data_IF_101033005458
#
_entry.id   IF_101033005458
#
_cell.length_a   1.000
_cell.length_b   1.000
_cell.length_c   1.000
_cell.angle_alpha   90.00
_cell.angle_beta   90.00
_cell.angle_gamma   90.00
#
_symmetry.space_group_name_H-M   'P 1'
#
loop_
_entity.id
_entity.type
_entity.pdbx_description
1 polymer ?
#
# COMPACT_ATOMS: atom_id res chain seq x y z
N UNK A 1 -15.78 -14.50 4.57
CA UNK A 1 -14.98 -15.84 5.16
C UNK A 1 -13.46 -14.84 4.68
N UNK A 2 -12.17 -14.86 6.18
CA UNK A 2 -11.07 -14.67 5.43
C UNK A 2 -10.48 -15.05 4.11
N UNK A 3 -10.88 -15.89 3.60
CA UNK A 3 -10.41 -16.05 2.72
C UNK A 3 -10.77 -15.56 0.93
N UNK A 4 -11.76 -15.31 1.75
CA UNK A 4 -12.84 -14.21 0.30
C UNK A 4 -12.55 -13.12 -0.14
N UNK A 5 -12.14 -12.44 1.19
CA UNK A 5 -11.77 -10.90 1.60
C UNK A 5 -10.23 -11.41 1.37
N UNK A 6 -9.48 -11.94 1.34
CA UNK A 6 -8.19 -11.66 0.77
C UNK A 6 -7.93 -12.28 -0.81
N UNK A 7 -8.66 -12.76 -1.68
CA UNK A 7 -8.99 -13.37 -2.82
C UNK A 7 -9.87 -11.76 -3.51
N UNK A 8 -10.92 -11.08 -2.79
CA UNK A 8 -11.02 -9.99 -3.07
C UNK A 8 -10.35 -8.75 -3.43
N UNK A 9 -9.16 -8.94 -2.18
CA UNK A 9 -7.89 -8.00 -2.68
C UNK A 9 -6.42 -8.27 -3.45
N UNK A 10 -6.42 -9.49 -3.54
CA UNK A 10 -5.50 -10.13 -4.72
C UNK A 10 -6.33 -9.39 -6.24
N UNK A 11 -7.45 -9.40 -6.18
CA UNK A 11 -8.29 -9.44 -7.70
C UNK A 11 -8.23 -7.85 -7.53
N UNK A 12 -8.10 -6.79 -6.36
CA UNK A 12 -8.44 -5.47 -6.70
C UNK A 12 -7.40 -5.02 -7.52
N UNK A 13 -6.27 -5.31 -7.56
CA UNK A 13 -4.65 -4.30 -7.88
C UNK A 13 -3.71 -5.43 -8.51
N UNK A 14 -3.04 -4.46 -9.05
CA UNK A 14 -1.76 -5.84 -9.12
C UNK A 14 -0.85 -6.04 -8.20
N UNK A 15 -0.46 -7.30 -7.53
CA UNK A 15 0.60 -7.71 -6.66
C UNK A 15 1.98 -8.32 -7.44
N UNK A 16 3.15 -8.01 -6.67
CA UNK A 16 4.14 -8.49 -7.62
C UNK A 16 5.47 -8.86 -6.37
N UNK A 17 6.00 -10.27 -6.37
CA UNK A 17 7.01 -10.55 -6.19
C UNK A 17 8.23 -9.32 -5.43
N UNK A 18 9.06 -9.55 -4.75
CA UNK A 18 10.05 -8.45 -4.44
C UNK A 18 10.91 -8.45 -6.11
N UNK A 19 11.30 -9.79 -6.46
CA UNK A 19 12.06 -9.96 -7.53
C UNK A 19 11.13 -9.28 -8.69
N UNK A 20 9.99 -9.13 -8.84
CA UNK A 20 8.95 -8.55 -9.92
C UNK A 20 9.08 -7.67 -10.28
N UNK A 21 8.80 -6.92 -8.51
CA UNK A 21 9.17 -5.24 -8.20
C UNK A 21 10.41 -4.75 -8.56
N UNK A 22 11.54 -5.51 -7.87
CA UNK A 22 12.65 -5.01 -8.26
C UNK A 22 12.83 -4.88 -10.06
N UNK A 23 12.70 -5.77 -10.59
CA UNK A 23 12.74 -5.77 -12.30
C UNK A 23 12.09 -4.83 -12.83
N UNK A 24 10.89 -4.53 -12.37
CA UNK A 24 9.93 -3.94 -12.77
C UNK A 24 10.30 -2.40 -12.69
N UNK A 25 10.92 -1.86 -11.78
CA UNK A 25 11.60 -0.61 -11.37
C UNK A 25 12.97 -0.55 -11.64
N UNK A 26 13.52 -1.62 -12.31
CA UNK A 26 14.91 -1.44 -13.07
C UNK A 26 14.45 -0.99 -14.41
N UNK A 27 13.77 -1.88 -15.07
CA UNK A 27 13.49 -2.07 -16.35
C UNK A 27 12.85 -0.34 -16.80
N UNK A 28 11.85 0.45 -15.42
CA UNK A 28 12.06 1.46 -16.30
C UNK A 28 12.93 3.02 -15.66
N UNK A 29 14.16 2.48 -16.08
CA UNK A 29 15.19 3.08 -15.98
C UNK A 29 15.51 3.35 -13.73
N UNK A 30 14.51 3.28 -12.90
CA UNK A 30 15.17 3.59 -11.96
C UNK A 30 16.67 2.57 -11.15
N UNK A 31 17.66 3.50 -10.64
CA UNK A 31 18.68 3.42 -10.25
C UNK A 31 18.45 2.93 -8.51
N UNK A 32 18.37 1.31 -8.43
CA UNK A 32 17.46 1.44 -6.73
C UNK A 32 18.81 0.70 -6.24
N UNK A 33 19.01 1.89 -5.08
CA UNK A 33 20.05 1.91 -3.92
C UNK A 33 19.72 0.86 -2.77
N UNK A 34 18.54 0.34 -3.03
CA UNK A 34 18.01 -0.58 -1.68
C UNK A 34 16.76 -1.37 -2.86
N UNK A 35 16.57 -2.59 -1.87
CA UNK A 35 15.45 -3.44 -2.57
C UNK A 35 14.26 -3.54 -1.90
N UNK A 36 12.99 -4.14 -2.56
CA UNK A 36 11.78 -4.11 -1.83
C UNK A 36 11.96 -4.61 -0.58
N UNK A 37 12.33 -5.58 -0.06
CA UNK A 37 12.57 -5.96 1.31
C UNK A 37 13.14 -4.94 2.38
N UNK A 38 14.15 -4.31 1.73
CA UNK A 38 15.08 -3.47 2.88
C UNK A 38 13.77 -2.14 2.66
N UNK A 39 13.13 -2.08 2.18
CA UNK A 39 11.69 -1.32 1.99
C UNK A 39 10.63 -1.35 2.54
N UNK A 40 10.50 -2.74 2.99
CA UNK A 40 9.90 -3.54 3.61
C UNK A 40 10.24 -3.02 5.49
N UNK A 41 11.28 -3.60 5.46
CA UNK A 41 12.41 -3.54 6.44
C UNK A 41 12.00 -2.03 7.57
N UNK A 42 12.03 -1.55 6.63
CA UNK A 42 12.82 0.32 7.33
C UNK A 42 10.93 0.91 7.06
N UNK A 43 9.81 0.00 7.20
CA UNK A 43 8.67 0.81 6.87
C UNK A 43 7.98 1.79 6.05
N UNK A 44 9.10 1.60 4.81
CA UNK A 44 8.19 2.06 3.29
C UNK A 44 7.46 1.77 2.48
N UNK A 45 6.99 0.52 2.58
CA UNK A 45 6.56 -0.11 1.89
C UNK A 45 5.24 -1.49 2.86
N UNK A 46 4.74 -1.55 2.39
CA UNK A 46 3.64 -2.92 2.84
C UNK A 46 3.81 -3.77 2.05
N UNK A 47 3.21 -5.47 2.48
CA UNK A 47 3.39 -6.67 1.70
C UNK A 47 2.40 -7.04 2.83
N UNK A 48 1.44 -8.50 1.49
CA UNK A 48 1.39 -9.61 1.85
C UNK A 48 1.81 -10.76 1.98
N UNK A 49 1.42 -11.79 2.99
CA UNK A 49 1.84 -12.74 2.82
C UNK A 49 0.82 -14.06 2.43
N UNK A 50 1.12 -14.50 1.05
CA UNK A 50 -0.09 -15.69 0.50
C UNK A 50 0.55 -16.89 0.19
N UNK A 51 0.59 -17.94 0.48
CA UNK A 51 1.26 -19.04 0.04
C UNK A 51 2.58 -19.04 0.65
N UNK A 52 3.30 -18.35 1.32
CA UNK A 52 4.77 -18.33 2.04
C UNK A 52 5.00 -17.20 1.38
N UNK A 53 4.32 -17.04 0.10
CA UNK A 53 5.00 -15.50 -0.87
C UNK A 53 4.33 -14.55 -0.50
N UNK A 54 5.50 -13.47 -0.60
CA UNK A 54 5.49 -12.08 -0.08
C UNK A 54 5.22 -11.42 -1.57
N UNK A 55 4.22 -10.85 -1.24
CA UNK A 55 3.45 -9.66 -2.51
C UNK A 55 3.60 -8.08 -2.01
N UNK A 56 4.01 -7.56 -3.25
CA UNK A 56 4.01 -6.03 -3.13
C UNK A 56 3.23 -5.42 -3.71
N UNK A 57 2.26 -4.37 -3.06
CA UNK A 57 1.31 -3.18 -4.45
C UNK A 57 1.75 -3.15 -4.88
N UNK A 58 2.08 -2.75 -6.16
CA UNK A 58 2.05 -1.80 -7.48
C UNK A 58 1.78 -0.69 -7.31
N UNK A 59 0.52 -0.31 -6.51
CA UNK A 59 0.14 0.55 -6.54
C UNK A 59 0.53 1.78 -5.50
N UNK A 60 1.59 1.22 -4.99
CA UNK A 60 2.82 1.90 -4.25
C UNK A 60 3.71 2.62 -4.89
N UNK A 61 3.89 2.26 -6.07
CA UNK A 61 5.04 3.31 -7.01
C UNK A 61 3.92 4.03 -7.69
N UNK A 62 4.59 5.21 -7.94
CA UNK A 62 3.86 6.55 -8.86
C UNK A 62 4.56 6.35 -10.34
N UNK A 63 4.10 6.13 -11.09
CA UNK A 63 4.33 6.14 -12.29
C UNK A 63 4.74 6.89 -12.94
N UNK A 64 3.86 8.07 -12.84
CA UNK A 64 3.96 9.60 -13.01
C UNK A 64 5.31 10.26 -12.71
N UNK A 65 6.08 9.78 -11.52
CA UNK A 65 7.49 9.95 -10.91
C UNK A 65 8.09 8.80 -11.43
N UNK A 66 8.27 8.29 -12.01
CA UNK A 66 9.52 7.32 -12.23
C UNK A 66 9.49 5.99 -11.67
N UNK A 67 7.96 5.82 -11.05
CA UNK A 67 8.00 4.39 -10.43
C UNK A 67 8.41 4.67 -8.81
N UNK A 68 9.21 5.25 -8.59
CA UNK A 68 9.42 5.65 -7.14
C UNK A 68 8.26 5.37 -6.60
N UNK A 69 8.82 5.39 -5.26
CA UNK A 69 7.52 4.83 -4.00
C UNK A 69 6.62 5.89 -3.96
N UNK A 70 5.24 6.00 -4.32
CA UNK A 70 4.21 7.26 -3.81
C UNK A 70 4.91 7.87 -2.39
N UNK A 71 4.39 9.17 -2.99
CA UNK A 71 4.31 10.23 -1.97
C UNK A 71 3.37 10.29 -0.59
N UNK A 72 3.89 10.15 0.60
CA UNK A 72 3.17 10.12 1.93
C UNK A 72 2.59 8.66 2.21
N UNK A 73 3.20 7.41 1.23
CA UNK A 73 3.32 6.29 2.19
C UNK A 73 3.54 5.57 3.60
N UNK A 74 5.10 6.46 2.98
CA UNK A 74 5.70 5.86 4.36
C UNK A 74 5.27 6.01 5.96
N UNK A 75 4.55 7.72 5.69
CA UNK A 75 3.91 8.29 6.63
C UNK A 75 2.28 7.68 6.62
N UNK A 76 2.07 6.87 5.85
CA UNK A 76 0.22 6.13 5.91
C UNK A 76 0.70 5.35 6.70
N UNK A 77 2.03 4.28 6.09
CA UNK A 77 2.14 3.05 7.02
C UNK A 77 2.65 3.59 8.36
N UNK A 78 3.59 4.66 8.66
CA UNK A 78 3.55 5.07 9.67
C UNK A 78 2.03 4.93 10.93
N UNK A 79 1.15 6.06 10.36
CA UNK A 79 -0.18 5.90 11.03
C UNK A 79 -0.64 4.36 11.11
N UNK A 80 -0.63 3.43 10.83
CA UNK A 80 -0.95 2.36 10.86
C UNK A 80 -0.07 0.76 11.57
N UNK A 81 1.05 1.27 12.26
CA UNK A 81 1.98 0.77 11.87
C UNK A 81 1.57 -0.72 12.91
N UNK A 82 0.81 0.27 14.37
CA UNK A 82 0.45 -1.02 15.27
C UNK A 82 -1.07 -1.38 15.28
N UNK A 83 -1.67 -0.98 14.37
CA UNK A 83 -3.29 -0.85 14.23
C UNK A 83 -3.68 -2.00 12.83
N UNK A 84 -2.67 -1.90 11.80
CA UNK A 84 -2.78 -3.13 10.87
C UNK A 84 -1.40 -3.33 10.62
N UNK A 85 -2.02 -4.84 10.13
CA UNK A 85 -0.79 -5.41 9.48
C UNK A 85 -0.89 -5.28 8.46
N UNK A 86 0.15 -6.13 7.51
CA UNK A 86 -0.19 -5.55 5.46
C UNK A 86 -1.27 -6.31 5.09
N UNK A 87 -2.15 -7.13 5.42
CA UNK A 87 -3.27 -7.61 5.05
C UNK A 87 -4.15 -6.59 5.24
N UNK A 88 -4.41 -6.40 6.35
CA UNK A 88 -5.36 -4.71 7.30
C UNK A 88 -5.27 -3.87 6.69
N UNK A 89 -4.01 -3.49 6.18
CA UNK A 89 -3.28 -2.23 5.04
C UNK A 89 -4.14 -2.32 3.55
N UNK A 90 -4.26 -3.17 3.46
CA UNK A 90 -4.06 -3.95 1.64
C UNK A 90 -5.77 -3.48 1.86
N UNK A 91 -6.12 -4.70 2.64
CA UNK A 91 -7.51 -4.17 2.89
C UNK A 91 -8.45 -2.68 3.02
N UNK A 92 -7.73 -1.89 3.83
CA UNK A 92 -8.24 -0.63 3.72
C UNK A 92 -7.75 0.45 2.37
N UNK A 93 -6.57 -0.28 1.47
CA UNK A 93 -6.40 0.53 0.56
C UNK A 93 -7.32 0.28 -0.50
N UNK A 94 -8.01 -1.08 -0.38
CA UNK A 94 -8.56 -1.61 -1.36
C UNK A 94 -10.10 -1.18 -0.94
N UNK A 95 -10.31 -0.66 -0.23
CA UNK A 95 -12.21 -0.71 0.43
C UNK A 95 -12.61 1.01 0.01
N UNK A 96 -13.96 0.97 -0.03
CA UNK A 96 -14.60 2.75 -0.20
C UNK A 96 -14.35 3.33 0.59
N UNK A 97 -14.11 4.38 1.30
CA UNK A 97 -13.28 5.05 2.06
C UNK A 97 -14.91 6.03 2.14
N UNK A 98 -15.39 6.54 3.51
CA UNK A 98 -16.19 7.56 2.88
C UNK A 98 -15.40 8.91 3.50
N UNK A 99 -14.44 8.83 4.07
CA UNK A 99 -13.26 9.62 4.16
C UNK A 99 -13.57 10.65 3.09
N UNK A 100 -13.07 9.55 2.12
CA UNK A 100 -12.46 9.98 0.40
C UNK A 100 -13.83 10.35 -0.41
N UNK A 101 -15.17 10.48 0.10
CA UNK A 101 -16.21 10.21 -1.05
C UNK A 101 -16.59 8.80 -1.58
N UNK A 102 -16.38 7.91 -1.16
CA UNK A 102 -16.36 6.52 -1.31
C UNK A 102 -15.15 6.24 -2.38
N UNK A 103 -14.24 6.84 -2.19
CA UNK A 103 -13.22 6.04 -3.21
C UNK A 103 -12.34 5.51 -2.54
N UNK A 104 -11.75 4.45 -3.06
CA UNK A 104 -10.44 3.74 -2.21
C UNK A 104 -9.71 4.33 -2.15
N UNK A 105 -8.93 4.14 -1.59
CA UNK A 105 -7.31 5.01 -1.33
C UNK A 105 -6.30 4.72 -1.82
N UNK A 106 -6.37 3.35 -2.78
CA UNK A 106 -5.09 3.02 -3.60
C UNK A 106 -5.76 3.80 -4.74
N UNK A 107 -6.67 4.15 -5.37
CA UNK A 107 -6.67 5.03 -6.70
C UNK A 107 -6.36 6.70 -6.45
N UNK A 108 -6.19 6.95 -5.01
CA UNK A 108 -6.11 8.46 -5.40
C UNK A 108 -4.68 8.49 -3.97
N UNK A 109 -3.93 7.49 -4.08
CA UNK A 109 -2.57 7.51 -3.27
C UNK A 109 -1.67 8.45 -4.26
N UNK A 110 -2.09 8.08 -5.74
CA UNK A 110 -0.87 8.58 -6.72
C UNK A 110 -1.68 10.11 -7.09
N UNK A 111 -3.16 10.48 -7.04
CA UNK A 111 -3.18 11.42 -7.65
C UNK A 111 -3.42 12.72 -6.40
N UNK A 112 -3.85 12.21 -4.87
CA UNK A 112 -4.28 13.01 -3.66
C UNK A 112 -3.80 12.23 -2.53
N UNK A 113 -2.40 12.25 -2.46
CA UNK A 113 -1.35 11.11 -1.19
C UNK A 113 -1.88 11.84 -0.08
N UNK A 114 -1.79 13.37 0.30
CA UNK A 114 -2.24 14.18 1.33
C UNK A 114 -3.50 13.76 1.48
N UNK A 115 -4.91 13.76 1.30
CA UNK A 115 -6.20 13.14 1.59
C UNK A 115 -6.23 11.73 2.01
N UNK A 116 -5.70 10.75 1.51
CA UNK A 116 -5.60 9.54 1.99
C UNK A 116 -4.38 9.10 3.25
N UNK A 117 -3.57 9.86 3.58
CA UNK A 117 -2.93 10.29 4.73
C UNK A 117 -3.52 11.02 5.77
N UNK A 118 -4.88 12.26 5.02
CA UNK A 118 -5.69 12.55 6.20
C UNK A 118 -6.74 11.08 6.63
N UNK A 119 -7.41 10.46 5.54
CA UNK A 119 -7.71 9.48 5.55
C UNK A 119 -7.88 8.42 6.81
N UNK A 120 -6.19 8.15 6.71
CA UNK A 120 -5.50 7.07 7.70
C UNK A 120 -5.49 7.85 8.76
N UNK A 121 -5.43 8.97 9.03
CA UNK A 121 -5.58 9.62 10.56
C UNK A 121 -6.73 9.15 10.91
N UNK A 122 -7.96 9.99 10.32
CA UNK A 122 -9.06 9.54 11.02
C UNK A 122 -9.52 8.15 10.85
N UNK A 123 -8.98 7.37 10.23
CA UNK A 123 -8.83 5.63 10.77
C UNK A 123 -8.97 5.80 12.09
N UNK A 124 -7.34 5.60 12.06
CA UNK A 124 -7.02 5.52 14.02
C UNK A 124 -7.82 6.10 14.75
N UNK A 125 -7.94 7.54 14.65
CA UNK A 125 -9.09 8.03 15.54
C UNK A 125 -10.63 7.84 15.52
N UNK A 126 -10.75 7.70 14.62
CA UNK A 126 -12.30 6.82 14.64
C UNK A 126 -12.80 5.98 15.35
N UNK A 127 -11.53 4.82 15.73
CA UNK A 127 -11.31 4.16 16.60
C UNK A 127 -11.65 4.52 18.04
N UNK A 128 -10.94 5.36 17.87
CA UNK A 128 -11.42 6.20 19.79
C UNK A 128 -12.50 6.10 19.77
N UNK A 129 -13.32 6.85 18.78
CA UNK A 129 -14.82 7.26 19.38
C UNK A 129 -15.74 6.94 19.54
N UNK A 130 -15.70 5.40 18.89
CA UNK A 130 -16.37 4.09 18.72
C UNK A 130 -16.54 3.77 20.66
#
# INVERSE_FOLDING_TARGET
>A
MLADAQQKILNSSQWLTADQLYTFAVSTGQNLCTTPNEWLSKGMIFSISNEETELFPLYALNPNAGYVLAKELVNIIEVFRERKDGWGMAYWFGSANGFLGGRRPQDLLQTDPEAVLAAAKDEVMGITHG
#
